data_IF_304097149941
#
_entry.id   IF_304097149941
#
_cell.length_a   1.000
_cell.length_b   1.000
_cell.length_c   1.000
_cell.angle_alpha   90.00
_cell.angle_beta   90.00
_cell.angle_gamma   90.00
#
_symmetry.space_group_name_H-M   'P 1'
#
loop_
_entity.id
_entity.type
_entity.pdbx_description
1 polymer ?
#
# COMPACT_ATOMS: atom_id res chain seq x y z
N UNK A 1 -38.10 -0.42 31.30
CA UNK A 1 -38.50 -1.39 33.05
C UNK A 1 -37.67 -2.82 32.87
N UNK A 2 -36.31 -3.32 32.97
CA UNK A 2 -35.78 -2.55 34.31
C UNK A 2 -33.82 -2.58 34.23
N UNK A 3 -33.23 -1.60 34.29
CA UNK A 3 -31.81 -1.34 34.18
C UNK A 3 -31.49 -2.74 35.28
N UNK A 4 -30.19 -3.27 34.83
CA UNK A 4 -29.51 -4.02 35.57
C UNK A 4 -27.74 -3.32 35.36
N UNK A 5 -27.42 -2.07 36.48
CA UNK A 5 -26.03 -2.02 35.99
C UNK A 5 -25.15 -3.32 36.57
N UNK A 6 -24.05 -3.44 35.29
CA UNK A 6 -22.73 -4.25 36.00
C UNK A 6 -22.39 -3.49 36.22
N UNK A 7 -21.79 -3.15 37.60
CA UNK A 7 -20.66 -2.71 38.36
C UNK A 7 -19.40 -3.71 38.60
N UNK A 8 -19.01 -3.62 37.95
CA UNK A 8 -17.27 -4.41 38.21
C UNK A 8 -16.11 -3.74 38.96
N UNK A 9 -16.66 -4.02 40.30
CA UNK A 9 -15.68 -3.72 41.05
C UNK A 9 -14.65 -4.74 41.86
N UNK A 10 -13.18 -3.96 41.79
CA UNK A 10 -11.83 -5.13 42.03
C UNK A 10 -12.15 -6.14 43.85
N UNK A 11 -12.20 -6.91 43.83
CA UNK A 11 -11.51 -7.73 44.81
C UNK A 11 -10.58 -8.93 44.31
N UNK A 12 -9.72 -8.69 44.76
CA UNK A 12 -8.57 -9.61 44.96
C UNK A 12 -8.83 -10.72 45.75
N UNK A 13 -9.00 -11.99 44.85
CA UNK A 13 -7.73 -13.05 45.72
C UNK A 13 -8.26 -14.46 44.60
N UNK A 14 -7.38 -14.78 43.94
CA UNK A 14 -6.90 -16.33 43.80
C UNK A 14 -8.26 -17.19 42.74
N UNK A 15 -7.88 -17.06 41.54
CA UNK A 15 -8.26 -18.28 40.63
C UNK A 15 -9.55 -18.90 40.49
N UNK A 16 -10.33 -18.35 40.39
CA UNK A 16 -11.50 -18.97 39.68
C UNK A 16 -12.22 -18.67 38.96
N UNK A 17 -11.85 -19.94 37.69
CA UNK A 17 -12.78 -20.04 36.23
C UNK A 17 -14.12 -19.42 36.57
N UNK A 18 -14.58 -18.68 35.76
CA UNK A 18 -16.03 -18.21 36.04
C UNK A 18 -16.87 -19.08 34.64
N UNK A 19 -17.42 -20.03 34.73
CA UNK A 19 -17.76 -20.84 34.06
C UNK A 19 -19.51 -20.25 34.42
N UNK A 20 -20.12 -19.76 32.93
CA UNK A 20 -21.15 -19.41 32.63
C UNK A 20 -21.16 -21.00 31.99
N UNK A 21 -22.62 -21.09 32.66
CA UNK A 21 -23.48 -22.28 32.73
C UNK A 21 -24.56 -21.15 31.42
N UNK A 22 -24.79 -21.29 30.30
CA UNK A 22 -25.94 -21.14 29.24
C UNK A 22 -26.83 -22.39 28.67
N UNK A 23 -27.57 -22.44 29.43
CA UNK A 23 -28.71 -23.51 28.82
C UNK A 23 -28.43 -23.61 27.14
N UNK A 24 -28.53 -24.83 26.79
CA UNK A 24 -28.71 -25.57 25.56
C UNK A 24 -28.72 -24.65 24.55
N UNK A 25 -28.05 -23.72 24.13
CA UNK A 25 -27.77 -23.49 22.44
C UNK A 25 -26.37 -23.48 22.37
N UNK A 26 -25.64 -24.42 21.14
CA UNK A 26 -24.45 -24.35 20.49
C UNK A 26 -23.50 -23.66 20.32
N UNK A 27 -24.22 -21.82 21.18
CA UNK A 27 -24.03 -20.23 21.10
C UNK A 27 -21.73 -20.25 20.53
N UNK A 28 -21.43 -20.48 19.79
CA UNK A 28 -19.94 -19.88 19.49
C UNK A 28 -18.78 -19.75 20.90
N UNK A 29 -18.69 -21.44 21.14
CA UNK A 29 -17.49 -21.15 21.92
C UNK A 29 -16.24 -20.67 21.15
N UNK A 30 -15.55 -20.49 20.21
CA UNK A 30 -14.84 -19.77 19.52
C UNK A 30 -14.96 -17.95 19.78
N UNK A 31 -16.22 -17.53 19.83
CA UNK A 31 -16.03 -16.00 20.00
C UNK A 31 -15.59 -15.93 21.37
N UNK A 32 -16.08 -16.47 22.19
CA UNK A 32 -15.60 -16.45 23.75
C UNK A 32 -14.50 -16.09 24.00
N UNK A 33 -14.09 -17.83 23.74
CA UNK A 33 -12.47 -17.70 23.99
C UNK A 33 -11.43 -16.53 23.15
N UNK A 34 -11.87 -15.97 21.94
CA UNK A 34 -10.83 -14.76 21.43
C UNK A 34 -11.56 -13.74 22.22
N UNK A 35 -12.68 -13.29 22.39
CA UNK A 35 -13.04 -11.70 23.58
C UNK A 35 -11.88 -12.31 24.81
N UNK A 36 -11.65 -13.26 25.20
CA UNK A 36 -11.30 -13.39 26.89
C UNK A 36 -9.46 -13.37 26.57
N UNK A 37 -8.97 -13.37 25.06
CA UNK A 37 -7.24 -13.56 24.68
C UNK A 37 -7.39 -12.20 24.80
N UNK A 38 -8.20 -11.45 24.03
CA UNK A 38 -8.29 -9.90 23.31
C UNK A 38 -8.05 -8.87 25.12
N UNK A 39 -8.67 -9.29 25.88
CA UNK A 39 -9.20 -8.56 26.78
C UNK A 39 -7.81 -9.22 28.14
N UNK A 40 -7.27 -10.19 27.76
CA UNK A 40 -6.22 -10.80 28.98
C UNK A 40 -4.40 -10.04 28.38
N UNK A 41 -4.54 -9.75 26.74
CA UNK A 41 -3.75 -9.13 26.24
C UNK A 41 -3.81 -7.41 26.42
N UNK A 42 -4.77 -7.00 26.61
CA UNK A 42 -4.86 -5.03 27.25
C UNK A 42 -4.62 -5.33 28.63
N UNK A 43 -5.52 -6.34 29.29
CA UNK A 43 -5.08 -6.34 30.82
C UNK A 43 -3.07 -6.26 31.26
N UNK A 44 -2.99 -7.36 30.73
CA UNK A 44 -1.54 -7.77 30.65
C UNK A 44 -0.66 -5.92 30.13
N UNK A 45 -0.91 -5.93 29.21
CA UNK A 45 -0.34 -4.54 28.74
C UNK A 45 -0.64 -3.37 29.51
N UNK A 46 -1.98 -3.65 30.33
CA UNK A 46 -2.04 -1.80 31.35
C UNK A 46 -1.18 -2.68 32.50
N UNK A 47 -1.02 -3.49 33.22
CA UNK A 47 -0.31 -3.82 34.54
C UNK A 47 1.38 -4.21 33.87
N UNK A 48 1.43 -4.43 32.78
CA UNK A 48 3.20 -3.89 32.81
C UNK A 48 4.01 -2.67 31.89
N UNK A 49 2.41 -1.45 31.76
CA UNK A 49 3.15 -0.36 31.09
C UNK A 49 3.48 -0.57 29.91
N UNK A 50 2.77 -1.61 29.31
CA UNK A 50 3.85 -2.20 27.82
C UNK A 50 3.42 -1.14 26.69
N UNK A 51 4.37 -0.54 25.85
CA UNK A 51 4.31 0.65 25.03
C UNK A 51 3.68 -0.13 23.56
N UNK A 52 4.18 -1.38 23.82
CA UNK A 52 3.27 -2.06 22.55
C UNK A 52 2.29 -2.58 22.86
N UNK A 53 1.29 -2.85 21.91
CA UNK A 53 0.27 -3.67 21.92
C UNK A 53 -0.15 -4.16 20.46
N UNK A 54 -0.36 -6.07 20.66
CA UNK A 54 -0.58 -6.18 19.19
C UNK A 54 -2.23 -7.67 19.61
N UNK A 55 -2.61 -6.88 18.83
CA UNK A 55 -3.55 -7.45 18.67
C UNK A 55 -4.10 -8.18 16.82
N UNK A 56 -3.22 -8.48 16.19
CA UNK A 56 -3.09 -8.90 14.77
C UNK A 56 -4.09 -10.52 14.99
N UNK A 57 -4.79 -10.30 13.73
CA UNK A 57 -5.23 -11.73 13.33
C UNK A 57 -6.04 -12.23 14.11
N UNK A 58 -7.21 -11.08 14.86
CA UNK A 58 -7.80 -11.82 16.11
C UNK A 58 -9.75 -11.44 15.64
N UNK A 59 -10.07 -11.42 14.37
CA UNK A 59 -11.29 -11.31 14.01
C UNK A 59 -12.10 -10.41 14.51
N UNK A 60 -11.57 -9.06 14.86
CA UNK A 60 -12.43 -8.11 15.82
C UNK A 60 -12.84 -7.26 14.64
N UNK A 61 -14.41 -7.49 14.96
CA UNK A 61 -15.66 -6.48 14.31
C UNK A 61 -15.45 -5.13 14.27
N UNK A 62 -14.69 -4.70 15.97
CA UNK A 62 -14.91 -3.46 16.10
C UNK A 62 -14.04 -3.04 17.22
N UNK A 63 -13.46 -1.74 17.54
CA UNK A 63 -12.52 -1.34 18.13
C UNK A 63 -12.53 -1.61 19.81
N UNK A 64 -11.62 -2.01 20.04
CA UNK A 64 -12.11 -2.68 21.90
C UNK A 64 -12.28 -1.86 22.55
N UNK A 65 -13.54 -1.42 23.05
CA UNK A 65 -14.12 -0.65 24.10
C UNK A 65 -12.90 -0.85 25.32
N UNK A 66 -12.12 -1.54 25.87
CA UNK A 66 -11.37 -1.84 26.77
C UNK A 66 -9.90 -0.97 26.19
N UNK A 67 -10.12 -0.89 25.69
CA UNK A 67 -8.61 0.60 24.99
C UNK A 67 -9.18 1.60 24.96
N UNK A 68 -10.64 2.22 25.52
CA UNK A 68 -11.11 3.16 25.56
C UNK A 68 -11.61 4.00 27.03
N UNK A 69 -11.22 3.08 28.06
CA UNK A 69 -11.45 3.07 29.28
C UNK A 69 -11.53 4.04 29.96
N UNK A 70 -11.43 4.50 30.79
CA UNK A 70 -11.75 5.39 31.91
C UNK A 70 -10.50 5.88 32.35
N UNK A 71 -9.17 5.25 32.38
CA UNK A 71 -8.14 5.44 32.74
C UNK A 71 -7.03 5.66 31.34
N UNK A 72 -7.16 5.52 30.56
CA UNK A 72 -6.79 5.97 29.26
C UNK A 72 -5.28 5.15 29.10
N UNK A 73 -4.79 4.27 28.04
CA UNK A 73 -3.37 3.65 28.18
C UNK A 73 -2.42 4.49 27.38
N UNK A 74 -2.28 5.27 28.61
CA UNK A 74 -1.20 6.43 28.07
C UNK A 74 0.17 6.50 27.40
N UNK A 75 0.55 5.18 28.09
CA UNK A 75 1.74 4.46 28.33
C UNK A 75 1.75 3.96 26.97
N UNK A 76 0.60 3.86 26.33
CA UNK A 76 0.77 3.17 25.03
C UNK A 76 1.67 4.09 23.32
N UNK A 77 2.46 3.17 22.77
CA UNK A 77 2.76 4.34 21.99
C UNK A 77 2.63 2.93 20.61
N UNK A 78 2.28 2.00 20.52
CA UNK A 78 2.25 0.93 19.30
C UNK A 78 1.57 0.17 19.47
N UNK A 79 0.35 0.33 18.75
CA UNK A 79 -1.00 -0.51 18.32
C UNK A 79 -0.65 -1.20 16.88
N UNK A 80 -0.46 -2.40 16.87
CA UNK A 80 -0.76 -3.50 16.10
C UNK A 80 -1.78 -4.24 15.63
N UNK A 81 -3.01 -4.20 14.77
CA UNK A 81 -4.62 -4.45 14.68
C UNK A 81 -4.90 -4.73 13.21
N UNK A 82 -3.44 -5.38 12.42
CA UNK A 82 -3.33 -6.06 11.17
C UNK A 82 -4.36 -7.00 11.59
N UNK A 83 -5.04 -7.50 10.00
CA UNK A 83 -5.86 -8.68 9.58
C UNK A 83 -7.33 -8.89 10.52
N UNK A 84 -7.71 -7.75 10.86
CA UNK A 84 -8.92 -7.75 11.66
C UNK A 84 -9.77 -7.63 10.46
N UNK A 85 -11.37 -7.68 11.40
CA UNK A 85 -12.39 -7.26 10.40
C UNK A 85 -13.12 -6.05 11.06
N UNK A 86 -12.06 -4.66 11.14
CA UNK A 86 -12.53 -3.61 11.65
C UNK A 86 -13.28 -2.94 10.56
N UNK A 87 -14.42 -2.08 11.11
CA UNK A 87 -15.49 -1.05 10.23
C UNK A 87 -15.05 0.57 10.34
N UNK A 88 -15.26 0.87 11.64
CA UNK A 88 -14.88 2.01 11.90
C UNK A 88 -13.65 2.19 13.31
N UNK A 89 -13.55 3.57 13.14
CA UNK A 89 -12.37 3.21 14.78
C UNK A 89 -13.18 4.83 15.46
N UNK A 90 -12.77 4.97 16.85
CA UNK A 90 -13.45 5.38 17.78
C UNK A 90 -13.07 7.22 17.70
N UNK A 91 -14.26 7.83 18.04
CA UNK A 91 -14.20 9.51 18.01
C UNK A 91 -13.39 9.92 18.86
N UNK A 92 -13.11 9.31 19.99
CA UNK A 92 -12.12 9.66 21.53
C UNK A 92 -11.01 8.83 21.24
N UNK A 93 -10.26 7.87 20.09
CA UNK A 93 -9.02 8.00 20.48
C UNK A 93 -8.09 8.59 20.81
N UNK A 94 -7.83 9.44 20.32
CA UNK A 94 -6.78 10.35 20.40
C UNK A 94 -6.81 11.05 22.06
N UNK A 95 -7.75 10.99 23.02
CA UNK A 95 -8.26 11.28 23.99
C UNK A 95 -7.04 10.27 24.81
N UNK A 96 -8.01 9.21 24.83
CA UNK A 96 -7.57 7.96 25.34
C UNK A 96 -6.25 7.73 24.85
N UNK A 97 -5.56 7.61 23.89
CA UNK A 97 -4.11 6.93 23.70
C UNK A 97 -3.76 8.76 23.07
N UNK A 98 -3.39 9.08 23.89
CA UNK A 98 -2.59 10.34 23.35
C UNK A 98 -0.99 10.55 22.83
N UNK A 99 -0.64 9.41 23.10
CA UNK A 99 1.00 8.83 23.20
C UNK A 99 1.23 7.79 22.13
N UNK A 100 0.44 7.94 21.34
CA UNK A 100 0.60 6.87 20.28
C UNK A 100 1.85 7.42 19.02
N UNK A 101 2.41 6.73 18.60
CA UNK A 101 3.69 7.28 17.66
C UNK A 101 2.90 6.23 16.37
N UNK A 102 2.73 4.67 16.70
CA UNK A 102 2.26 3.99 15.72
C UNK A 102 1.29 3.42 15.46
N UNK A 103 0.30 3.36 14.68
CA UNK A 103 -1.07 2.85 14.63
C UNK A 103 -1.21 1.88 13.29
N UNK A 104 -0.85 0.64 13.13
CA UNK A 104 -1.18 -0.44 12.11
C UNK A 104 -2.25 -0.92 12.37
N UNK A 105 -3.16 -0.90 11.16
CA UNK A 105 -3.94 -0.71 10.86
C UNK A 105 -4.63 -1.68 9.22
N UNK A 106 -4.05 -2.23 8.93
CA UNK A 106 -4.09 -2.87 7.49
C UNK A 106 -4.30 -4.09 7.71
N UNK A 107 -5.00 -4.33 6.37
CA UNK A 107 -6.42 -5.33 6.73
C UNK A 107 -7.42 -5.51 7.21
N UNK A 108 -8.20 -4.57 6.78
CA UNK A 108 -9.56 -4.81 7.42
C UNK A 108 -10.77 -3.90 6.66
N UNK A 109 -12.16 -3.55 7.04
CA UNK A 109 -12.66 -3.06 6.63
C UNK A 109 -13.46 -1.54 6.56
N UNK A 110 -12.51 -0.96 6.97
CA UNK A 110 -12.81 1.19 7.95
C UNK A 110 -12.60 1.62 6.50
N UNK A 111 -14.27 2.49 6.64
CA UNK A 111 -14.75 2.91 5.72
C UNK A 111 -14.16 4.30 5.50
N UNK A 112 -14.06 4.72 6.68
CA UNK A 112 -13.72 6.34 7.17
C UNK A 112 -12.42 6.41 8.33
N UNK A 113 -11.98 7.65 8.00
CA UNK A 113 -11.01 7.64 9.46
C UNK A 113 -11.47 8.96 9.84
N UNK A 114 -11.94 8.90 11.19
CA UNK A 114 -12.60 9.97 12.48
C UNK A 114 -11.19 10.96 12.67
N UNK A 115 -12.09 12.29 12.23
CA UNK A 115 -11.49 13.38 12.76
C UNK A 115 -10.34 13.15 14.18
N UNK A 116 -10.72 12.33 14.92
CA UNK A 116 -10.22 12.67 15.72
C UNK A 116 -8.62 11.67 15.56
N UNK A 117 -8.87 11.03 14.80
CA UNK A 117 -7.31 10.66 14.97
C UNK A 117 -6.44 11.35 14.23
N UNK A 118 -6.52 12.27 13.85
CA UNK A 118 -5.89 13.33 12.91
C UNK A 118 -5.22 14.37 14.50
N UNK A 119 -5.76 14.05 15.59
CA UNK A 119 -5.55 14.69 16.19
C UNK A 119 -4.32 14.13 17.71
N UNK A 120 -3.68 13.02 16.98
CA UNK A 120 -2.93 12.11 17.38
C UNK A 120 -1.30 13.00 17.05
N UNK A 121 -0.86 14.41 17.97
CA UNK A 121 0.18 15.06 17.47
C UNK A 121 1.34 14.24 17.56
N UNK A 122 1.55 13.05 18.51
CA UNK A 122 3.12 12.29 18.33
C UNK A 122 2.69 11.45 17.04
N UNK A 123 2.09 10.97 16.15
CA UNK A 123 1.75 9.64 15.35
C UNK A 123 2.80 10.45 14.51
N UNK A 124 3.56 9.47 14.10
CA UNK A 124 4.88 9.24 12.97
C UNK A 124 4.81 8.45 11.95
N UNK A 125 3.63 7.03 12.56
CA UNK A 125 3.09 6.02 11.07
C UNK A 125 1.78 5.42 11.39
N UNK A 126 1.20 5.71 10.36
CA UNK A 126 0.06 5.16 10.11
C UNK A 126 -0.13 4.42 8.75
N UNK A 127 -0.59 3.15 9.25
CA UNK A 127 -1.06 2.01 8.02
C UNK A 127 -2.37 1.67 7.85
N UNK A 128 -3.05 2.27 7.19
CA UNK A 128 -4.80 2.03 6.80
C UNK A 128 -4.56 1.39 5.60
N UNK A 129 -3.44 1.10 4.94
CA UNK A 129 -3.42 -0.33 3.61
C UNK A 129 -4.60 -1.79 4.06
N UNK A 130 -4.76 -1.75 2.48
CA UNK A 130 -5.74 -2.89 2.52
C UNK A 130 -7.19 -3.18 3.23
N UNK A 131 -7.87 -1.49 3.09
CA UNK A 131 -8.68 -1.26 4.07
C UNK A 131 -10.30 -0.78 2.75
N UNK A 132 -11.20 -0.24 3.04
CA UNK A 132 -12.14 0.17 2.16
C UNK A 132 -12.68 1.93 2.12
N UNK A 133 -11.33 2.41 2.58
CA UNK A 133 -11.39 4.05 2.40
C UNK A 133 -11.81 4.99 1.04
N UNK A 134 -12.69 5.49 0.73
CA UNK A 134 -13.00 6.46 -0.25
C UNK A 134 -12.50 7.70 -0.20
N UNK A 135 -12.06 7.90 1.26
CA UNK A 135 -11.73 9.49 1.19
C UNK A 135 -10.62 9.80 2.40
N UNK A 136 -9.86 10.57 2.79
CA UNK A 136 -9.02 10.52 3.46
C UNK A 136 -9.22 12.46 4.08
N UNK A 137 -9.66 12.52 5.19
CA UNK A 137 -10.32 14.01 5.59
C UNK A 137 -9.07 15.02 5.58
N UNK A 138 -9.36 16.23 5.17
CA UNK A 138 -8.17 17.22 5.07
C UNK A 138 -7.57 17.46 6.39
N UNK A 139 -8.00 17.26 7.66
CA UNK A 139 -7.48 17.44 9.42
C UNK A 139 -6.41 16.38 8.93
N UNK A 140 -6.19 15.44 8.40
CA UNK A 140 -5.11 14.79 7.87
C UNK A 140 -3.84 15.51 8.52
N UNK A 141 -3.51 16.81 7.83
CA UNK A 141 -2.22 17.73 8.25
C UNK A 141 -2.45 18.31 9.48
N UNK A 142 -3.45 18.01 10.23
CA UNK A 142 -2.83 18.17 11.81
C UNK A 142 -1.71 16.72 12.36
N UNK A 143 -1.41 16.07 12.19
CA UNK A 143 -0.44 15.17 12.50
C UNK A 143 0.84 15.82 11.60
N UNK A 144 1.09 16.47 12.26
CA UNK A 144 2.42 17.26 11.99
C UNK A 144 3.81 16.55 12.16
N UNK A 145 3.78 15.46 13.02
CA UNK A 145 5.12 14.30 13.54
C UNK A 145 4.74 12.96 12.37
N UNK A 146 4.25 13.38 11.39
CA UNK A 146 3.55 12.10 10.29
C UNK A 146 5.01 11.86 9.30
N UNK A 147 5.31 10.57 9.71
CA UNK A 147 6.67 10.22 8.61
C UNK A 147 6.08 9.19 7.32
N UNK A 148 5.35 8.44 7.77
CA UNK A 148 4.80 7.68 7.19
C UNK A 148 3.85 7.39 6.99
N UNK A 149 2.70 7.45 5.93
CA UNK A 149 1.46 7.51 5.55
C UNK A 149 1.01 6.42 4.37
N UNK A 150 0.62 5.07 4.63
CA UNK A 150 0.46 4.31 3.95
C UNK A 150 -1.12 3.80 4.03
N UNK A 151 -1.47 3.93 2.91
CA UNK A 151 -2.75 3.97 2.14
C UNK A 151 -3.12 3.10 0.56
N UNK A 152 -2.28 1.97 0.55
CA UNK A 152 -2.44 1.14 -0.50
C UNK A 152 -3.50 0.30 -0.12
N UNK A 153 -4.21 0.49 -1.41
CA UNK A 153 -5.19 -0.86 -1.43
C UNK A 153 -6.11 -0.13 -0.99
N UNK A 154 -7.12 0.99 -1.05
CA UNK A 154 -7.98 1.26 -1.05
C UNK A 154 -9.24 1.50 -2.05
N UNK A 155 -10.19 2.31 -1.90
CA UNK A 155 -11.37 3.00 -2.96
C UNK A 155 -10.91 4.47 -3.02
N UNK A 156 -9.95 5.01 -2.49
CA UNK A 156 -9.77 6.84 -2.75
C UNK A 156 -9.41 7.31 -4.54
N UNK A 157 -10.69 7.97 -4.64
CA UNK A 157 -10.56 9.02 -6.05
C UNK A 157 -10.16 9.95 -6.02
N UNK A 158 -9.21 10.80 -4.63
CA UNK A 158 -8.27 11.77 -4.50
C UNK A 158 -8.26 11.92 -3.47
N UNK A 159 -6.77 12.72 -3.19
CA UNK A 159 -6.77 12.90 -2.48
C UNK A 159 -6.36 14.42 -1.53
N UNK A 160 -6.70 14.63 -0.54
CA UNK A 160 -6.81 16.28 0.03
C UNK A 160 -5.61 16.91 -0.19
N UNK A 161 -5.77 18.32 -0.81
CA UNK A 161 -4.44 18.86 -0.99
C UNK A 161 -3.64 19.46 0.02
N UNK A 162 -4.42 19.19 1.34
CA UNK A 162 -3.94 19.61 2.66
C UNK A 162 -3.00 18.04 3.00
N UNK A 163 -2.73 17.11 2.34
CA UNK A 163 -1.65 16.03 2.24
C UNK A 163 -0.08 16.85 2.15
N UNK A 164 -0.22 18.08 1.71
CA UNK A 164 1.00 18.81 1.34
C UNK A 164 1.37 19.67 2.42
N UNK A 165 0.76 19.69 3.53
CA UNK A 165 1.17 20.45 4.87
C UNK A 165 1.63 19.33 5.40
N UNK A 166 1.96 17.96 5.28
CA UNK A 166 2.58 16.81 6.33
C UNK A 166 4.24 17.09 6.35
N UNK A 167 4.53 18.41 7.08
CA UNK A 167 6.02 18.62 6.01
C UNK A 167 7.31 17.69 6.94
N UNK A 168 6.64 16.89 7.80
CA UNK A 168 7.82 15.78 8.41
C UNK A 168 7.57 14.31 7.32
N UNK A 169 6.25 14.46 6.46
CA UNK A 169 6.10 13.34 5.59
C UNK A 169 7.65 12.65 5.12
N UNK A 170 7.88 11.20 5.41
CA UNK A 170 8.88 10.76 4.03
C UNK A 170 8.55 9.57 3.79
N UNK A 171 7.32 9.14 3.88
CA UNK A 171 6.71 8.03 2.92
C UNK A 171 5.08 8.60 2.63
N UNK A 172 4.77 8.17 1.56
CA UNK A 172 3.17 8.23 1.12
C UNK A 172 3.13 6.83 -0.08
N UNK A 173 2.82 6.38 0.53
CA UNK A 173 2.40 5.15 -0.33
C UNK A 173 0.49 4.82 -0.23
N UNK A 174 0.05 5.53 -1.79
CA UNK A 174 -0.98 5.30 -2.10
C UNK A 174 -1.67 4.41 -3.41
N UNK A 175 -0.80 3.54 -3.36
CA UNK A 175 -0.95 2.48 -4.73
C UNK A 175 -1.97 1.79 -4.93
N UNK A 176 -2.40 0.98 -5.64
CA UNK A 176 -3.63 0.17 -5.93
C UNK A 176 -5.06 1.12 -5.22
N UNK A 177 -5.33 2.25 -5.41
CA UNK A 177 -6.55 3.12 -5.65
C UNK A 177 -7.00 3.57 -6.86
N UNK A 178 -8.04 4.25 -6.69
CA UNK A 178 -8.72 4.98 -8.06
C UNK A 178 -8.29 6.51 -8.20
N UNK A 179 -7.38 6.75 -7.56
CA UNK A 179 -6.64 7.99 -8.30
C UNK A 179 -6.66 8.96 -9.23
N UNK A 180 -7.16 9.42 -9.91
CA UNK A 180 -7.15 10.28 -10.97
C UNK A 180 -6.31 11.55 -11.39
N UNK A 181 -5.77 12.02 -10.41
CA UNK A 181 -4.60 13.11 -9.92
C UNK A 181 -3.72 13.24 -8.79
N UNK A 182 -2.89 13.36 -8.93
CA UNK A 182 -2.17 14.09 -7.56
C UNK A 182 -2.37 15.50 -6.61
N UNK A 183 -2.64 16.15 -5.87
CA UNK A 183 -2.79 17.00 -5.03
C UNK A 183 -1.71 17.80 -5.95
N UNK A 184 -1.32 19.18 -6.56
CA UNK A 184 -0.40 20.38 -7.05
C UNK A 184 0.36 20.57 -5.36
N UNK A 185 -0.16 20.62 -4.06
CA UNK A 185 0.45 20.87 -3.02
C UNK A 185 0.96 19.81 -2.42
N UNK A 186 1.28 19.06 -2.79
CA UNK A 186 2.39 17.83 -2.60
C UNK A 186 3.41 18.29 -2.49
N UNK A 187 4.17 18.60 -3.27
CA UNK A 187 5.16 19.71 -3.38
C UNK A 187 6.29 20.19 -2.01
N UNK A 188 4.74 20.93 -1.26
CA UNK A 188 5.23 20.99 0.08
C UNK A 188 5.58 20.08 0.88
N UNK A 189 5.87 18.99 0.68
CA UNK A 189 6.21 17.97 1.19
C UNK A 189 7.45 18.02 1.51
N UNK A 190 8.38 18.83 1.90
CA UNK A 190 9.57 18.94 1.58
C UNK A 190 10.82 17.64 2.19
N UNK A 191 10.05 16.83 2.98
CA UNK A 191 10.84 15.84 3.66
C UNK A 191 10.66 14.18 3.11
N UNK A 192 9.70 14.77 1.64
CA UNK A 192 9.05 12.97 1.35
C UNK A 192 10.62 12.82 0.10
N UNK A 193 10.54 11.17 0.45
CA UNK A 193 11.65 11.00 -0.29
C UNK A 193 10.43 9.40 -0.69
N UNK A 194 10.19 9.01 -0.47
CA UNK A 194 9.40 8.14 -1.22
C UNK A 194 7.45 8.02 -1.41
N UNK A 195 7.74 8.38 -2.61
CA UNK A 195 6.21 8.32 -3.31
C UNK A 195 5.98 7.64 -3.91
N UNK A 196 4.90 6.51 -3.53
CA UNK A 196 4.58 5.52 -4.41
C UNK A 196 3.02 5.33 -4.70
N UNK A 197 2.53 5.48 -6.37
CA UNK A 197 1.08 5.28 -6.57
C UNK A 197 0.79 4.99 -7.91
N UNK A 198 1.51 3.72 -7.65
CA UNK A 198 0.96 2.52 -8.49
C UNK A 198 -0.19 1.87 -8.74
N UNK A 199 -0.49 1.61 -9.77
CA UNK A 199 -1.82 0.89 -10.03
C UNK A 199 -3.48 1.90 -9.79
N UNK A 200 -2.81 2.73 -10.14
CA UNK A 200 -4.31 4.38 -9.96
C UNK A 200 -4.38 4.45 -11.37
N UNK A 201 -5.41 5.48 -11.77
CA UNK A 201 -6.24 6.46 -13.09
C UNK A 201 -5.62 7.17 -13.48
N UNK A 202 -3.76 7.45 -12.74
CA UNK A 202 -3.22 8.58 -13.35
C UNK A 202 -3.09 9.23 -14.57
N UNK A 203 -3.19 10.35 -15.12
CA UNK A 203 -3.62 10.59 -16.29
C UNK A 203 -2.37 11.47 -16.95
N UNK A 204 -2.31 12.61 -15.66
CA UNK A 204 -0.69 13.01 -15.58
C UNK A 204 -0.27 13.37 -14.50
N UNK A 205 0.78 14.24 -13.87
CA UNK A 205 1.35 14.51 -12.46
C UNK A 205 1.48 16.10 -12.80
N UNK A 206 1.31 17.02 -11.51
CA UNK A 206 1.28 18.01 -11.47
C UNK A 206 2.75 18.96 -11.80
N UNK A 207 3.00 19.94 -12.48
CA UNK A 207 4.61 20.17 -12.79
C UNK A 207 5.26 20.32 -11.16
N UNK A 208 4.09 20.67 -10.28
CA UNK A 208 5.21 21.39 -9.25
C UNK A 208 5.69 19.70 -8.38
N UNK A 209 5.59 18.72 -8.98
CA UNK A 209 5.77 17.48 -8.11
C UNK A 209 7.55 17.35 -8.50
N UNK A 210 7.92 18.10 -9.73
CA UNK A 210 9.50 17.93 -9.53
C UNK A 210 10.03 18.78 -8.91
N UNK A 211 9.25 19.72 -8.18
CA UNK A 211 10.01 20.43 -7.22
C UNK A 211 10.23 19.67 -5.66
N UNK A 212 9.98 18.58 -5.75
CA UNK A 212 10.00 17.59 -4.22
C UNK A 212 11.75 17.16 -4.50
N UNK A 213 12.25 18.42 -3.38
CA UNK A 213 13.72 18.53 -3.71
C UNK A 213 14.46 17.21 -2.83
N UNK A 214 13.91 16.34 -2.34
CA UNK A 214 14.36 15.01 -1.28
C UNK A 214 13.91 13.98 -1.31
N UNK A 215 12.63 13.73 -2.90
CA UNK A 215 12.16 12.66 -3.37
C UNK A 215 12.98 11.53 -4.04
N UNK A 216 13.85 11.04 -3.48
CA UNK A 216 14.73 10.16 -3.68
C UNK A 216 14.30 8.81 -4.81
N UNK A 217 12.93 8.44 -4.52
CA UNK A 217 11.82 7.11 -5.23
C UNK A 217 10.79 7.57 -5.69
N UNK A 218 10.34 7.22 -6.79
CA UNK A 218 9.00 7.86 -7.31
C UNK A 218 8.46 6.64 -8.27
N UNK A 219 7.48 5.78 -7.28
CA UNK A 219 6.47 4.55 -8.16
C UNK A 219 5.30 5.36 -8.89
N UNK A 220 4.61 5.38 -10.35
CA UNK A 220 3.79 5.52 -10.75
C UNK A 220 3.33 4.57 -12.20
N UNK A 221 3.86 3.45 -11.64
CA UNK A 221 3.81 2.07 -12.61
C UNK A 221 2.01 1.98 -12.79
N UNK A 222 1.89 1.20 -13.36
CA UNK A 222 0.49 0.63 -13.93
C UNK A 222 -0.23 1.60 -13.97
N UNK A 223 -0.20 3.13 -14.59
CA UNK A 223 -1.28 4.49 -14.38
C UNK A 223 -1.83 4.68 -16.18
N UNK A 224 -2.59 5.53 -16.51
CA UNK A 224 -2.77 5.79 -17.71
C UNK A 224 -2.22 7.34 -18.06
N UNK A 225 -0.63 7.28 -17.19
CA UNK A 225 0.51 8.76 -17.49
C UNK A 225 0.12 8.98 -19.25
N UNK A 226 -0.17 9.89 -20.06
CA UNK A 226 0.42 10.36 -21.24
C UNK A 226 1.34 11.16 -21.26
N UNK A 227 2.11 12.19 -20.20
CA UNK A 227 3.10 12.46 -20.53
C UNK A 227 3.35 12.82 -19.02
N UNK A 228 5.01 12.93 -18.28
CA UNK A 228 5.65 13.54 -17.26
C UNK A 228 6.12 15.16 -17.57
N UNK A 229 5.78 15.42 -16.66
CA UNK A 229 6.44 17.14 -16.75
C UNK A 229 8.24 17.50 -16.85
N UNK A 230 8.36 17.93 -17.63
CA UNK A 230 9.36 17.76 -18.37
C UNK A 230 10.82 18.28 -16.97
N UNK A 231 10.62 18.65 -16.14
CA UNK A 231 11.34 19.44 -15.41
C UNK A 231 11.70 17.87 -14.40
N UNK A 232 10.86 17.05 -14.47
CA UNK A 232 11.06 15.32 -13.21
C UNK A 232 12.37 15.09 -13.96
N UNK A 233 13.00 14.84 -12.24
CA UNK A 233 14.39 14.51 -12.59
C UNK A 233 15.60 15.32 -12.23
N UNK A 234 14.96 16.83 -12.23
CA UNK A 234 16.41 17.70 -12.30
C UNK A 234 16.86 17.84 -11.19
N UNK A 235 15.81 17.14 -10.01
CA UNK A 235 16.53 16.81 -8.45
C UNK A 235 17.67 15.86 -8.75
N UNK A 236 18.85 15.97 -7.74
CA UNK A 236 19.69 14.82 -7.70
C UNK A 236 19.17 14.10 -6.96
N UNK A 237 18.49 13.94 -5.67
CA UNK A 237 18.70 13.15 -4.95
C UNK A 237 17.48 11.83 -5.51
N UNK A 238 16.48 12.17 -6.82
CA UNK A 238 16.18 11.36 -6.92
C UNK A 238 16.40 10.06 -8.01
N UNK A 239 16.65 8.96 -7.72
CA UNK A 239 17.36 8.22 -7.80
C UNK A 239 16.60 7.01 -8.78
N UNK A 240 15.43 6.51 -8.17
CA UNK A 240 14.53 5.44 -8.66
C UNK A 240 13.11 6.14 -9.39
N UNK A 241 12.42 6.11 -10.69
CA UNK A 241 11.36 6.40 -11.25
C UNK A 241 11.04 5.06 -11.84
N UNK A 242 9.95 4.97 -11.26
CA UNK A 242 9.46 3.61 -12.05
C UNK A 242 7.72 4.31 -12.71
N UNK A 243 7.81 3.87 -13.92
CA UNK A 243 6.37 4.51 -14.69
C UNK A 243 6.51 3.14 -15.61
N UNK A 244 6.51 2.30 -15.78
CA UNK A 244 6.51 1.24 -16.24
C UNK A 244 4.82 1.00 -16.43
N UNK A 245 3.88 0.11 -17.44
CA UNK A 245 2.63 0.12 -17.88
C UNK A 245 1.99 1.34 -17.82
N UNK A 246 2.74 1.89 -18.45
CA UNK A 246 1.76 3.82 -18.82
C UNK A 246 1.71 3.15 -20.15
N UNK A 247 0.50 2.92 -20.87
CA UNK A 247 0.48 2.67 -22.08
C UNK A 247 0.68 3.52 -23.41
N UNK A 248 0.12 4.95 -22.70
CA UNK A 248 0.06 5.69 -23.48
C UNK A 248 0.60 6.81 -23.19
N UNK A 249 2.17 6.66 -22.17
CA UNK A 249 3.18 7.25 -22.37
C UNK A 249 4.18 7.52 -23.36
N UNK A 250 4.13 8.81 -23.87
CA UNK A 250 4.63 8.76 -25.24
C UNK A 250 6.39 9.10 -25.24
N UNK A 251 6.80 9.28 -23.78
CA UNK A 251 8.60 9.07 -23.70
C UNK A 251 8.63 9.93 -22.42
N UNK A 252 9.93 9.78 -21.81
CA UNK A 252 10.91 9.79 -20.86
C UNK A 252 11.40 11.58 -20.88
N UNK A 253 11.04 12.41 -19.89
CA UNK A 253 12.04 13.73 -19.81
C UNK A 253 13.40 13.45 -19.78
N UNK A 254 14.71 13.97 -20.54
CA UNK A 254 16.07 13.87 -20.32
C UNK A 254 16.56 13.64 -19.20
N UNK A 255 16.01 14.74 -17.71
CA UNK A 255 16.92 14.57 -16.98
C UNK A 255 16.24 12.89 -16.40
N UNK A 256 16.11 12.46 -16.86
CA UNK A 256 15.33 11.03 -16.35
C UNK A 256 16.34 9.94 -16.71
N UNK A 257 17.41 10.55 -17.76
CA UNK A 257 17.98 9.20 -18.41
C UNK A 257 19.42 8.65 -17.90
N UNK A 258 19.61 9.55 -16.66
CA UNK A 258 20.74 9.13 -15.67
C UNK A 258 20.18 8.65 -14.36
N UNK A 259 19.17 8.53 -14.38
CA UNK A 259 18.14 7.84 -13.38
C UNK A 259 18.00 6.15 -13.62
N UNK A 260 17.55 5.54 -12.73
CA UNK A 260 17.69 4.38 -12.65
C UNK A 260 16.15 4.03 -12.98
N UNK A 261 15.65 3.37 -14.05
CA UNK A 261 14.73 3.56 -14.63
C UNK A 261 14.27 1.92 -14.49
N UNK A 262 12.40 1.48 -13.71
CA UNK A 262 12.81 0.58 -13.50
C UNK A 262 11.54 -0.40 -14.14
N UNK A 263 11.45 -1.21 -14.33
CA UNK A 263 10.02 -1.81 -14.66
C UNK A 263 9.53 -3.45 -13.53
N UNK A 264 8.05 -3.66 -13.00
CA UNK A 264 8.39 -4.55 -12.42
C UNK A 264 9.17 -4.75 -11.05
N UNK A 265 10.08 -3.60 -10.20
CA UNK A 265 10.07 -4.20 -8.88
C UNK A 265 12.06 -3.86 -9.32
N UNK A 266 12.29 -3.94 -10.45
CA UNK A 266 13.71 -3.99 -10.97
C UNK A 266 14.16 -2.58 -11.33
N UNK A 267 14.79 -2.45 -11.16
CA UNK A 267 15.69 -0.64 -11.50
C UNK A 267 16.55 -0.93 -12.41
N UNK A 268 16.87 -0.48 -13.94
CA UNK A 268 17.62 -1.20 -14.69
C UNK A 268 18.48 0.57 -15.18
N UNK A 269 19.31 0.76 -15.39
CA UNK A 269 19.87 2.18 -15.77
C UNK A 269 19.78 1.85 -16.90
N UNK A 270 19.42 3.20 -17.62
CA UNK A 270 19.24 2.89 -19.11
C UNK A 270 20.74 2.87 -19.56
N UNK A 271 20.83 2.50 -21.01
CA UNK A 271 22.06 2.24 -21.96
C UNK A 271 22.79 3.55 -21.64
N UNK A 272 24.08 3.44 -22.09
CA UNK A 272 24.88 4.42 -22.41
C UNK A 272 25.07 5.25 -23.76
N UNK A 273 24.39 4.39 -24.51
CA UNK A 273 23.94 5.37 -25.28
C UNK A 273 22.63 6.88 -25.45
N UNK A 274 21.31 6.24 -24.89
CA UNK A 274 20.99 6.60 -24.46
C UNK A 274 21.01 8.18 -23.15
N UNK A 275 22.29 7.77 -22.59
CA UNK A 275 22.31 8.54 -21.20
C UNK A 275 23.46 9.59 -22.24
N UNK A 276 24.51 9.32 -23.32
CA UNK A 276 24.97 10.52 -24.31
C UNK A 276 24.09 11.34 -24.22
N UNK A 277 23.14 10.99 -25.52
CA UNK A 277 22.29 12.24 -26.20
C UNK A 277 21.29 12.47 -25.73
N UNK A 278 20.85 12.47 -24.03
CA UNK A 278 20.09 13.25 -23.41
C UNK A 278 20.88 14.37 -23.06
N UNK A 279 22.27 14.70 -23.44
CA UNK A 279 22.83 15.78 -23.20
C UNK A 279 23.16 16.68 -23.82
N UNK A 280 22.62 16.36 -25.64
CA UNK A 280 22.81 16.64 -26.68
C UNK A 280 21.32 17.47 -27.34
N UNK A 281 21.73 18.57 -28.33
CA UNK A 281 20.15 19.42 -28.36
C UNK A 281 19.56 19.17 -29.27
N UNK A 282 18.92 17.46 -29.54
CA UNK A 282 18.50 17.38 -30.70
C UNK A 282 17.47 16.40 -30.61
N UNK A 283 15.99 17.02 -31.10
CA UNK A 283 15.11 15.68 -31.62
C UNK A 283 14.54 14.30 -31.05
N UNK A 284 14.42 14.19 -30.03
CA UNK A 284 13.70 13.38 -28.89
C UNK A 284 12.60 12.46 -29.63
N UNK A 285 12.69 12.46 -30.24
CA UNK A 285 11.58 10.78 -31.09
C UNK A 285 12.33 9.47 -31.11
N UNK A 286 13.62 9.49 -31.40
CA UNK A 286 14.31 8.06 -31.85
C UNK A 286 14.55 7.86 -29.95
N UNK A 287 14.57 8.61 -29.48
CA UNK A 287 15.37 8.38 -27.98
C UNK A 287 14.08 7.59 -27.13
N UNK A 288 12.91 8.31 -27.34
CA UNK A 288 11.25 7.57 -26.66
C UNK A 288 11.50 6.27 -27.25
N UNK A 289 11.51 6.07 -28.17
CA UNK A 289 11.46 4.79 -28.82
C UNK A 289 12.47 3.76 -28.21
N UNK A 290 13.89 4.20 -28.13
CA UNK A 290 14.93 3.29 -27.71
C UNK A 290 14.42 2.66 -26.35
N UNK A 291 14.22 4.08 -25.26
CA UNK A 291 13.95 3.93 -23.99
C UNK A 291 12.91 2.82 -23.58
N UNK A 292 11.50 2.95 -24.48
CA UNK A 292 10.36 2.04 -24.66
C UNK A 292 10.97 0.71 -25.06
N UNK A 293 11.71 0.84 -25.76
CA UNK A 293 12.02 -0.67 -26.53
C UNK A 293 12.60 -1.32 -25.61
N UNK A 294 14.07 -0.69 -24.46
CA UNK A 294 14.40 -1.05 -23.87
C UNK A 294 13.89 -1.72 -22.64
N UNK A 295 12.59 -0.87 -22.01
CA UNK A 295 11.64 -1.01 -21.50
C UNK A 295 11.14 -2.14 -21.81
N UNK A 296 10.43 -2.37 -22.60
CA UNK A 296 9.83 -3.59 -23.28
C UNK A 296 10.72 -5.38 -23.64
N UNK A 297 11.88 -4.88 -23.59
CA UNK A 297 12.76 -5.82 -23.58
C UNK A 297 13.34 -6.59 -22.16
N UNK A 298 13.03 -5.40 -21.61
CA UNK A 298 13.37 -5.95 -20.07
C UNK A 298 11.88 -7.06 -19.16
N UNK A 299 11.03 -6.36 -20.11
CA UNK A 299 9.62 -6.96 -19.39
C UNK A 299 9.19 -8.19 -20.08
N UNK A 300 9.89 -8.21 -21.56
CA UNK A 300 10.01 -9.93 -22.15
C UNK A 300 10.26 -10.98 -21.58
N UNK A 301 11.66 -10.31 -21.51
CA UNK A 301 12.59 -11.20 -20.06
C UNK A 301 12.18 -11.45 -18.91
N UNK A 302 11.15 -10.95 -18.33
CA UNK A 302 10.14 -11.84 -17.28
C UNK A 302 9.25 -12.55 -17.33
N UNK A 303 8.68 -12.42 -18.38
CA UNK A 303 7.37 -13.59 -18.79
C UNK A 303 8.14 -14.67 -18.42
N UNK A 304 7.81 -16.33 -17.58
CA UNK A 304 7.70 -17.49 -16.89
C UNK A 304 7.70 -18.14 -18.39
N UNK A 305 8.14 -19.08 -18.95
CA UNK A 305 7.97 -20.01 -20.06
C UNK A 305 6.82 -20.76 -19.38
N UNK A 306 5.49 -20.26 -19.53
CA UNK A 306 4.47 -21.05 -19.91
C UNK A 306 3.98 -21.21 -21.65
N UNK A 307 4.38 -22.82 -21.74
CA UNK A 307 4.20 -23.53 -22.95
C UNK A 307 5.39 -24.94 -23.53
N UNK A 308 5.22 -25.61 -22.47
CA UNK A 308 6.26 -26.85 -22.98
C UNK A 308 5.80 -27.80 -22.47
N UNK A 309 4.63 -28.32 -22.43
CA UNK A 309 4.05 -29.97 -21.87
C UNK A 309 4.96 -30.42 -22.99
N UNK A 310 5.84 -31.36 -23.09
CA UNK A 310 6.35 -32.50 -23.22
C UNK A 310 5.72 -33.84 -23.07
N UNK A 311 4.17 -33.93 -24.03
CA UNK A 311 3.29 -35.01 -24.19
C UNK A 311 4.32 -36.33 -24.89
N UNK A 312 4.95 -37.37 -24.05
CA UNK A 312 5.69 -38.18 -25.07
C UNK A 312 4.65 -39.15 -25.24
N UNK A 313 4.44 -39.67 -26.54
CA UNK A 313 3.88 -40.57 -27.27
C UNK A 313 4.08 -40.83 -28.60
N UNK A 314 5.27 -42.43 -29.19
CA UNK A 314 5.22 -42.71 -30.25
C UNK A 314 4.73 -44.51 -30.26
N UNK A 315 4.61 -45.02 -31.36
CA UNK A 315 4.04 -45.16 -32.09
C UNK A 315 2.66 -45.26 -32.52
N UNK A 316 1.94 -45.33 -33.67
CA UNK A 316 1.32 -46.93 -33.90
C UNK A 316 1.03 -46.52 -35.31
N UNK A 317 1.68 -47.59 -36.18
CA UNK A 317 1.34 -48.08 -37.71
C UNK A 317 -0.13 -47.98 -37.94
N UNK A 318 -0.08 -47.29 -39.37
CA UNK A 318 -0.70 -47.92 -40.29
C UNK A 318 -1.16 -46.99 -41.78
N UNK A 319 -0.66 -48.21 -42.54
CA UNK A 319 -0.57 -47.83 -44.48
C UNK A 319 -1.52 -46.58 -45.09
N UNK A 320 -1.10 -46.35 -46.48
CA UNK A 320 -1.62 -45.37 -47.03
C UNK A 320 -2.62 -46.26 -48.34
N UNK A 321 -3.43 -44.69 -48.90
CA UNK A 321 -3.74 -45.55 -50.33
C UNK A 321 -2.78 -43.80 -51.20
N UNK A 322 -2.39 -44.51 -52.18
CA UNK A 322 -3.17 -43.97 -53.54
C UNK A 322 -2.15 -43.01 -54.61
N UNK A 323 -1.27 -43.61 -55.19
CA UNK A 323 -1.35 -43.63 -56.82
C UNK A 323 -0.91 -41.99 -57.34
N UNK A 324 0.50 -42.17 -57.80
CA UNK A 324 0.40 -41.29 -59.39
C UNK A 324 1.84 -41.29 -60.25
N UNK A 325 2.10 -42.03 -61.08
CA UNK A 325 3.50 -41.51 -61.93
C UNK A 325 4.40 -42.24 -62.52
N UNK A 326 4.26 -44.14 -62.95
CA UNK A 326 4.84 -43.92 -63.83
C UNK A 326 6.03 -43.63 -65.23
N UNK A 327 6.53 -44.10 -65.88
CA UNK A 327 7.12 -45.73 -65.83
C UNK A 327 8.36 -46.12 -66.26
N UNK A 328 8.95 -47.15 -66.53
CA UNK A 328 9.48 -47.80 -67.54
C UNK A 328 11.14 -47.84 -67.67
N UNK A 329 11.72 -49.08 -67.38
CA UNK A 329 12.77 -49.67 -68.11
C UNK A 329 13.54 -51.23 -67.92
N UNK A 330 13.02 -51.97 -67.78
CA UNK A 330 13.42 -53.39 -68.77
C UNK A 330 14.99 -53.98 -68.15
N UNK A 331 15.11 -54.93 -67.63
CA UNK A 331 15.93 -56.04 -68.45
C UNK A 331 14.89 -57.48 -67.85
#
# INVERSE_FOLDING_TARGET
MLLTKYRMTPKCKCSHALTLEVKGEIAHWSGVAMALEVYEAIFTAKQQRRKNLFLNYRNLHAFPAELLGDEGLHFLERIYMKWNSLTTLPDNLAQKLPNLVELYLRSNSIAAVPEAICELAKLQSLDLSDNVLQVICPEISRLRSLRHLRLANNRLKTLPPEIGDLLELETLDVSMNHLATLPARLHLCHALQCLTADRNRLRCLPRQLSQLHSLNELSMAANRLATLPLDLGRSRELQFVFVDNNVHLKGLPSYLYNKAIGCSGVAVPLPLEVQAVGLETEGVVPLQELAMRALHSAQQLQRPLQGGEFSASAPVTQNPPGASGVPRGSL
#
